data_IF_506713115966
#
_entry.id   IF_506713115966
#
_cell.length_a   1.000
_cell.length_b   1.000
_cell.length_c   1.000
_cell.angle_alpha   90.00
_cell.angle_beta   90.00
_cell.angle_gamma   90.00
#
_symmetry.space_group_name_H-M   'P 1'
#
loop_
_entity.id
_entity.type
_entity.pdbx_description
1 polymer ?
#
# COMPACT_ATOMS: atom_id res chain seq x y z
N UNK A 1 1.97 12.27 -44.36
CA UNK A 1 1.40 10.84 -43.15
C UNK A 1 2.04 9.86 -42.78
N UNK A 2 3.32 9.52 -44.02
CA UNK A 2 3.75 8.17 -43.60
C UNK A 2 5.51 8.88 -42.89
N UNK A 3 5.77 9.73 -43.12
CA UNK A 3 7.60 10.52 -42.85
C UNK A 3 7.28 10.57 -41.56
N UNK A 4 6.00 11.19 -40.78
CA UNK A 4 6.17 11.67 -38.98
C UNK A 4 5.89 10.52 -38.33
N UNK A 5 5.29 9.30 -38.90
CA UNK A 5 5.08 7.88 -38.14
C UNK A 5 6.04 7.42 -38.09
N UNK A 6 6.96 7.09 -39.16
CA UNK A 6 8.34 6.90 -38.84
C UNK A 6 9.29 7.54 -37.92
N UNK A 7 9.65 8.75 -38.09
CA UNK A 7 9.93 9.52 -37.27
C UNK A 7 9.52 9.30 -35.70
N UNK A 8 8.28 8.94 -35.46
CA UNK A 8 7.77 8.93 -34.18
C UNK A 8 8.23 7.72 -32.84
N UNK A 9 7.94 6.28 -34.56
CA UNK A 9 8.27 4.85 -34.07
C UNK A 9 10.13 5.09 -33.33
N UNK A 10 10.79 5.77 -34.30
CA UNK A 10 12.17 5.63 -34.10
C UNK A 10 12.49 6.58 -32.99
N UNK A 11 11.73 7.42 -32.54
CA UNK A 11 11.58 8.40 -31.28
C UNK A 11 11.57 7.62 -30.31
N UNK A 12 10.42 6.57 -30.13
CA UNK A 12 9.89 5.78 -29.15
C UNK A 12 10.42 4.84 -29.32
N UNK A 13 11.27 3.81 -29.87
CA UNK A 13 12.74 2.57 -29.95
C UNK A 13 13.47 3.59 -29.31
N UNK A 14 13.97 4.55 -29.55
CA UNK A 14 15.04 5.35 -28.84
C UNK A 14 15.40 5.85 -27.14
N UNK A 15 13.58 6.42 -26.76
CA UNK A 15 13.52 6.33 -25.24
C UNK A 15 13.83 5.07 -24.85
N UNK A 16 13.05 3.80 -25.14
CA UNK A 16 12.90 2.47 -25.23
C UNK A 16 14.22 2.03 -24.09
N UNK A 17 15.24 2.33 -25.68
CA UNK A 17 16.64 1.38 -25.12
C UNK A 17 17.50 2.35 -24.02
N UNK A 18 17.16 3.64 -24.13
CA UNK A 18 17.40 5.10 -23.25
C UNK A 18 17.54 4.21 -21.68
N UNK A 19 15.84 3.95 -21.27
CA UNK A 19 15.20 3.45 -20.52
C UNK A 19 15.85 2.24 -20.25
N UNK A 20 16.23 1.15 -21.03
CA UNK A 20 16.68 -0.30 -20.68
C UNK A 20 18.57 0.15 -20.59
N UNK A 21 18.96 0.70 -20.40
CA UNK A 21 20.19 1.41 -20.39
C UNK A 21 20.37 1.68 -19.12
N UNK A 22 19.57 2.92 -18.72
CA UNK A 22 19.98 3.15 -17.61
C UNK A 22 18.95 2.45 -15.57
N UNK A 23 17.84 1.81 -16.40
CA UNK A 23 16.85 0.85 -15.59
C UNK A 23 16.26 -0.45 -15.68
N UNK A 24 17.30 -1.16 -16.80
CA UNK A 24 17.47 -2.40 -16.88
C UNK A 24 18.11 -2.84 -16.16
N UNK A 25 18.32 -4.40 -16.12
CA UNK A 25 19.35 -5.39 -15.52
C UNK A 25 20.56 -5.69 -16.32
N UNK A 26 21.50 -5.74 -16.10
CA UNK A 26 22.49 -5.92 -16.60
C UNK A 26 23.01 -6.90 -17.38
N UNK A 27 22.38 -7.85 -16.62
CA UNK A 27 22.79 -9.41 -17.65
C UNK A 27 21.80 -9.63 -18.58
N UNK A 28 20.64 -8.83 -18.53
CA UNK A 28 19.01 -9.12 -19.20
C UNK A 28 19.07 -8.08 -20.49
N UNK A 29 19.43 -6.83 -20.31
CA UNK A 29 19.14 -5.89 -20.71
C UNK A 29 17.37 -5.30 -20.48
N UNK A 30 16.66 -6.30 -19.84
CA UNK A 30 14.96 -5.82 -19.81
C UNK A 30 15.27 -5.37 -18.47
N UNK A 31 14.04 -4.02 -18.81
CA UNK A 31 13.56 -3.48 -17.77
C UNK A 31 13.11 -4.25 -16.60
N UNK A 32 13.21 -3.87 -15.31
CA UNK A 32 12.32 -4.60 -13.83
C UNK A 32 11.07 -4.22 -14.14
N UNK A 33 10.38 -5.54 -14.13
CA UNK A 33 9.08 -5.71 -13.96
C UNK A 33 8.73 -5.21 -12.45
N UNK A 34 8.24 -4.34 -11.64
CA UNK A 34 7.87 -4.21 -10.56
C UNK A 34 6.38 -4.46 -10.27
N UNK A 35 6.44 -6.22 -9.40
CA UNK A 35 5.11 -6.54 -9.34
C UNK A 35 3.79 -5.68 -8.76
N UNK A 36 3.03 -5.65 -9.09
CA UNK A 36 1.82 -4.57 -8.14
C UNK A 36 1.49 -4.78 -7.15
N UNK A 37 1.41 -4.29 -6.10
CA UNK A 37 1.02 -4.76 -4.61
C UNK A 37 -0.22 -4.80 -5.01
N UNK A 38 -0.81 -6.51 -4.99
CA UNK A 38 -1.97 -7.26 -4.82
C UNK A 38 -3.02 -6.84 -3.59
N UNK A 39 -3.69 -5.38 -3.66
CA UNK A 39 -4.43 -5.27 -3.02
C UNK A 39 -5.39 -6.14 -2.19
N UNK A 40 -4.83 -6.94 -0.60
CA UNK A 40 -5.87 -7.75 0.04
C UNK A 40 -7.32 -7.30 0.38
N UNK A 41 -8.49 -7.75 -0.06
CA UNK A 41 -9.82 -7.96 0.62
C UNK A 41 -9.52 -7.72 2.45
N UNK A 42 -11.12 -6.92 2.78
CA UNK A 42 -10.67 -7.17 4.60
C UNK A 42 -11.00 -8.71 4.89
N UNK A 43 -11.78 -9.15 4.09
CA UNK A 43 -12.52 -10.90 4.37
C UNK A 43 -10.93 -11.42 4.28
N UNK A 44 -10.37 -11.64 3.31
CA UNK A 44 -9.00 -11.87 2.97
C UNK A 44 -7.83 -11.67 4.24
N UNK A 45 -7.91 -10.69 4.87
CA UNK A 45 -7.13 -10.16 6.20
C UNK A 45 -7.03 -10.17 7.02
N UNK A 46 -8.67 -10.66 7.20
CA UNK A 46 -9.37 -11.06 8.57
C UNK A 46 -9.23 -13.21 8.65
N UNK A 47 -9.41 -13.30 7.69
CA UNK A 47 -9.02 -14.69 7.54
C UNK A 47 -7.26 -15.47 7.60
N UNK A 48 -6.65 -14.60 7.19
CA UNK A 48 -5.15 -14.76 7.10
C UNK A 48 -5.05 -14.19 8.74
N UNK A 49 -5.25 -13.55 9.20
CA UNK A 49 -5.18 -13.02 11.16
C UNK A 49 -6.05 -14.23 12.08
N UNK A 50 -7.17 -14.81 11.39
CA UNK A 50 -7.53 -15.90 12.34
C UNK A 50 -6.45 -17.08 11.90
N UNK A 51 -6.21 -17.37 10.38
CA UNK A 51 -5.59 -18.91 10.74
C UNK A 51 -4.02 -18.30 11.55
N UNK A 52 -3.37 -17.28 11.18
CA UNK A 52 -2.15 -16.91 12.20
C UNK A 52 -2.58 -17.24 13.96
N UNK A 53 -3.66 -16.66 14.18
CA UNK A 53 -4.03 -16.56 15.31
C UNK A 53 -3.97 -18.31 16.10
N UNK A 54 -4.72 -19.45 15.20
CA UNK A 54 -4.81 -20.63 15.34
C UNK A 54 -3.31 -21.37 14.91
N UNK A 55 -2.58 -20.87 14.06
CA UNK A 55 -1.01 -21.34 13.98
C UNK A 55 -0.40 -20.74 15.78
N UNK A 56 -0.67 -20.02 15.70
CA UNK A 56 0.14 -19.23 16.85
C UNK A 56 -0.06 -20.42 18.35
N UNK A 57 -1.65 -21.02 18.13
CA UNK A 57 -2.44 -21.32 19.84
C UNK A 57 -1.94 -23.04 19.00
N UNK A 58 -1.74 -23.26 18.15
CA UNK A 58 -0.94 -24.98 18.30
C UNK A 58 0.29 -24.86 18.46
N UNK A 59 1.48 -24.02 17.81
CA UNK A 59 2.30 -23.70 18.46
C UNK A 59 2.73 -23.65 19.94
N UNK A 60 1.99 -22.75 20.39
CA UNK A 60 1.78 -22.93 21.91
C UNK A 60 1.42 -24.23 22.25
N UNK A 61 0.47 -25.30 21.99
CA UNK A 61 0.14 -26.26 22.01
C UNK A 61 1.22 -27.31 21.94
N UNK A 62 2.01 -27.02 21.38
CA UNK A 62 3.14 -27.94 20.71
C UNK A 62 4.69 -27.75 21.45
N UNK A 63 4.59 -26.58 22.02
CA UNK A 63 5.24 -26.12 23.05
C UNK A 63 6.94 -25.64 22.09
N UNK A 64 6.77 -25.50 20.55
CA UNK A 64 7.34 -24.66 20.13
C UNK A 64 7.08 -23.22 20.00
N UNK A 65 5.87 -22.30 20.96
CA UNK A 65 6.42 -20.60 21.04
C UNK A 65 5.96 -21.21 22.81
N UNK A 66 7.31 -20.65 23.87
CA UNK A 66 7.97 -20.93 24.97
C UNK A 66 7.09 -19.40 25.50
N UNK A 67 7.01 -19.26 26.97
CA UNK A 67 6.46 -17.62 27.54
C UNK A 67 7.60 -16.49 27.30
N UNK A 68 9.08 -17.09 27.02
CA UNK A 68 10.01 -16.07 26.97
C UNK A 68 9.88 -15.89 25.24
N UNK A 69 9.59 -16.45 24.52
CA UNK A 69 9.29 -15.80 22.95
C UNK A 69 8.29 -14.85 22.75
N UNK A 70 6.93 -14.90 23.94
CA UNK A 70 6.26 -13.93 24.05
C UNK A 70 6.55 -12.68 24.53
N UNK A 71 7.53 -12.75 25.84
CA UNK A 71 7.69 -11.68 26.26
C UNK A 71 8.74 -10.88 25.17
N UNK A 72 9.68 -11.53 24.66
CA UNK A 72 10.85 -10.93 23.81
C UNK A 72 9.77 -10.41 22.32
N UNK A 73 8.83 -10.98 22.22
CA UNK A 73 8.18 -10.31 20.70
C UNK A 73 6.95 -8.79 21.62
N UNK A 74 6.58 -8.70 22.66
CA UNK A 74 6.12 -7.94 23.25
C UNK A 74 7.13 -6.60 23.52
N UNK A 75 8.18 -6.71 23.58
CA UNK A 75 9.39 -5.58 24.48
C UNK A 75 9.65 -5.37 23.04
N UNK A 76 9.88 -5.99 21.92
CA UNK A 76 10.19 -6.08 20.64
C UNK A 76 9.61 -4.86 19.69
N UNK A 77 7.97 -5.65 20.19
CA UNK A 77 6.55 -4.44 19.73
C UNK A 77 6.62 -2.99 20.44
N UNK A 78 6.87 -3.21 21.35
CA UNK A 78 6.82 -1.83 22.46
C UNK A 78 7.51 -0.90 21.82
N UNK A 79 8.74 -1.09 21.68
CA UNK A 79 9.58 -0.27 21.30
C UNK A 79 9.68 0.14 20.02
N UNK A 80 8.87 -0.50 19.00
CA UNK A 80 7.93 0.08 17.50
C UNK A 80 7.18 0.65 17.59
N UNK A 81 6.24 0.74 18.40
CA UNK A 81 5.26 1.83 18.72
C UNK A 81 5.87 2.92 19.00
N UNK A 82 6.58 3.34 20.21
CA UNK A 82 6.91 4.04 20.70
C UNK A 82 8.02 5.07 19.58
N UNK A 83 8.43 4.59 18.27
CA UNK A 83 8.81 5.09 17.33
C UNK A 83 7.81 6.06 16.49
N UNK A 84 6.51 5.54 16.18
CA UNK A 84 5.69 6.30 15.47
C UNK A 84 4.96 7.92 15.77
N UNK A 85 6.04 8.38 14.80
CA UNK A 85 5.03 10.21 14.93
C UNK A 85 4.02 10.18 14.99
N UNK A 86 3.04 10.61 16.09
CA UNK A 86 1.74 10.92 15.91
C UNK A 86 1.29 11.61 14.87
N UNK A 87 0.68 10.99 14.14
CA UNK A 87 -0.18 11.74 12.98
C UNK A 87 -1.22 12.79 13.17
N UNK A 88 -0.41 14.19 12.71
CA UNK A 88 -0.72 15.19 13.03
C UNK A 88 -2.18 15.68 11.58
N UNK A 89 -2.85 15.25 12.13
CA UNK A 89 -4.08 15.10 10.97
C UNK A 89 -4.75 17.00 10.36
N UNK A 90 -4.48 17.19 9.36
CA UNK A 90 -4.01 18.40 9.05
C UNK A 90 -6.12 19.11 9.05
N UNK A 91 -6.32 19.58 10.30
CA UNK A 91 -8.03 19.74 10.15
C UNK A 91 -7.92 20.96 9.24
N UNK A 92 -8.12 20.89 8.34
CA UNK A 92 -9.11 22.27 6.97
C UNK A 92 -9.88 23.33 8.16
N UNK A 93 -9.43 24.12 8.38
CA UNK A 93 -10.55 25.34 8.86
C UNK A 93 -10.98 25.62 7.87
N UNK A 94 -12.37 25.62 7.13
CA UNK A 94 -12.94 25.68 6.22
C UNK A 94 -14.54 26.39 6.78
N UNK A 95 -15.00 27.23 7.66
CA UNK A 95 -16.39 27.39 8.08
C UNK A 95 -17.52 27.86 6.91
N UNK A 96 -17.59 26.93 6.15
CA UNK A 96 -18.83 26.76 5.04
C UNK A 96 -19.83 26.00 5.35
N UNK A 97 -20.03 25.50 6.26
CA UNK A 97 -21.80 24.82 6.33
C UNK A 97 -22.37 25.70 5.94
N UNK A 98 -22.50 25.67 4.25
CA UNK A 98 -24.07 26.70 4.27
C UNK A 98 -24.94 25.46 3.99
N UNK A 99 -25.77 25.47 5.40
CA UNK A 99 -27.04 25.25 5.60
C UNK A 99 -27.67 25.72 4.06
N UNK A 100 -28.05 24.66 3.68
CA UNK A 100 -29.24 25.23 2.67
C UNK A 100 -30.50 25.09 3.24
N UNK A 101 -30.79 26.44 3.53
CA UNK A 101 -32.20 26.51 4.04
C UNK A 101 -33.37 25.85 3.21
N UNK A 102 -33.52 24.92 4.20
CA UNK A 102 -34.94 24.23 3.79
C UNK A 102 -36.33 24.75 3.29
N UNK A 103 -35.96 25.24 1.88
CA UNK A 103 -37.08 25.31 1.08
C UNK A 103 -38.85 25.05 1.79
N UNK A 104 -39.39 26.01 3.19
CA UNK A 104 -40.78 25.54 3.22
C UNK A 104 -41.88 25.88 2.33
N UNK A 105 -42.30 24.56 1.72
CA UNK A 105 -43.58 24.35 0.91
C UNK A 105 -44.62 24.82 2.25
N UNK A 106 -45.51 25.94 1.78
CA UNK A 106 -46.59 26.15 2.22
C UNK A 106 -47.36 27.33 2.26
N UNK A 107 -48.52 27.08 1.21
CA UNK A 107 -49.21 27.83 1.49
C UNK A 107 -49.45 29.61 1.91
N UNK A 108 -49.66 30.11 0.84
CA UNK A 108 -51.25 31.01 0.52
C UNK A 108 -51.15 31.77 -0.72
#
# INVERSE_FOLDING_TARGET
MAKFNVVQKRRRAAIADRKRQVHGEPSTGKLRQKPQPLSISGKRKRKLFKKWRREQKEGVKEGLITMQDVEMAVVDGTLQDANKPSVKFPMKKSSKLKVKQLKKTGKC
#
